data_IF_577431650661
#
_entry.id   IF_577431650661
#
_cell.length_a   1.000
_cell.length_b   1.000
_cell.length_c   1.000
_cell.angle_alpha   90.00
_cell.angle_beta   90.00
_cell.angle_gamma   90.00
#
_symmetry.space_group_name_H-M   'P 1'
#
loop_
_entity.id
_entity.type
_entity.pdbx_description
1 polymer ?
#
# COMPACT_ATOMS: atom_id res chain seq x y z
N UNK A 1 -4.49 1.50 5.15
CA UNK A 1 -5.90 2.11 4.20
C UNK A 1 -6.64 0.21 5.35
N UNK A 2 -7.82 1.18 6.70
CA UNK A 2 -8.52 0.80 7.31
C UNK A 2 -9.94 -0.02 6.68
N UNK A 3 -10.09 -1.41 7.52
CA UNK A 3 -11.13 -1.73 7.01
C UNK A 3 -12.30 -1.27 6.39
N UNK A 4 -13.11 -1.43 5.55
CA UNK A 4 -14.42 -0.26 5.51
C UNK A 4 -14.31 0.80 4.35
N UNK A 5 -13.00 1.17 4.64
CA UNK A 5 -12.93 2.19 3.51
C UNK A 5 -13.08 2.41 2.32
N UNK A 6 -13.63 2.62 1.34
CA UNK A 6 -14.25 2.58 0.23
C UNK A 6 -12.83 3.51 -0.57
N UNK A 7 -12.20 2.81 -1.25
CA UNK A 7 -11.25 3.00 -1.89
C UNK A 7 -10.93 2.74 -3.86
N UNK A 8 -10.01 3.49 -4.33
CA UNK A 8 -9.80 3.09 -5.75
C UNK A 8 -8.53 3.66 -6.32
N UNK A 9 -7.56 2.89 -6.59
CA UNK A 9 -6.27 3.79 -7.32
C UNK A 9 -6.37 4.02 -8.52
N UNK A 10 -6.11 4.83 -8.77
CA UNK A 10 -5.92 6.00 -10.34
C UNK A 10 -5.12 5.69 -11.07
N UNK A 11 -4.94 5.82 -12.81
CA UNK A 11 -4.09 5.32 -13.64
C UNK A 11 -2.83 6.04 -13.25
N UNK A 12 -1.64 5.67 -13.84
CA UNK A 12 -0.41 6.50 -13.47
C UNK A 12 0.17 6.26 -11.90
N UNK A 13 -0.30 5.51 -10.97
CA UNK A 13 0.29 5.52 -9.64
C UNK A 13 1.08 3.94 -10.07
N UNK A 14 1.96 4.07 -9.22
CA UNK A 14 3.13 3.18 -8.61
C UNK A 14 2.60 2.78 -6.96
N UNK A 15 2.05 1.93 -7.15
CA UNK A 15 2.13 1.24 -5.23
C UNK A 15 2.93 -0.15 -4.69
N UNK A 16 2.91 -0.16 -3.43
CA UNK A 16 3.09 -1.35 -3.22
C UNK A 16 2.01 -1.65 -1.89
N UNK A 17 1.46 -2.39 -2.35
CA UNK A 17 0.37 -3.15 -1.53
C UNK A 17 0.75 -4.14 -0.36
N UNK A 18 0.35 -3.98 1.02
CA UNK A 18 0.99 -4.32 2.01
C UNK A 18 -0.16 -5.01 2.57
N UNK A 19 -0.49 -6.40 2.81
CA UNK A 19 -2.24 -6.44 3.31
C UNK A 19 -2.46 -7.75 4.30
N UNK A 20 -2.99 -7.93 5.15
CA UNK A 20 -3.03 -8.98 5.79
C UNK A 20 -3.55 -9.88 5.37
N UNK A 21 -3.28 -11.15 5.35
CA UNK A 21 -3.80 -12.56 4.59
C UNK A 21 -5.43 -12.95 4.62
N UNK A 22 -5.75 -11.84 3.32
CA UNK A 22 -7.38 -11.98 3.23
C UNK A 22 -7.62 -12.05 1.68
N UNK A 23 -8.00 -13.29 1.16
CA UNK A 23 -8.57 -13.46 0.08
C UNK A 23 -10.51 -12.44 -0.25
N UNK A 24 -10.64 -11.77 0.54
CA UNK A 24 -11.79 -11.27 0.45
C UNK A 24 -11.41 -9.96 0.15
N UNK A 25 -12.16 -9.63 -0.79
CA UNK A 25 -12.32 -8.38 -2.12
C UNK A 25 -14.07 -7.83 -2.67
N UNK A 26 -14.59 -6.51 -1.98
CA UNK A 26 -15.74 -6.57 -2.35
C UNK A 26 -15.42 -5.78 -3.43
N UNK A 27 -16.18 -5.61 -4.41
CA UNK A 27 -15.42 -4.87 -5.63
C UNK A 27 -17.20 -4.25 -5.74
N UNK A 28 -16.89 -2.96 -5.72
CA UNK A 28 -17.96 -1.61 -6.30
C UNK A 28 -18.14 -1.41 -7.75
N UNK A 29 -17.02 -1.31 -8.01
CA UNK A 29 -16.46 -0.58 -9.48
C UNK A 29 -15.21 -1.33 -10.09
N UNK A 30 -14.89 -1.56 -11.16
CA UNK A 30 -14.25 -2.40 -11.96
C UNK A 30 -13.99 -1.74 -13.09
N UNK A 31 -13.87 -0.45 -13.59
CA UNK A 31 -13.38 0.36 -14.46
C UNK A 31 -13.72 -0.28 -16.28
N UNK A 32 -14.77 -0.94 -16.12
CA UNK A 32 -15.43 -2.09 -17.10
C UNK A 32 -14.62 -2.34 -17.43
N UNK A 33 -13.08 -3.34 -16.84
CA UNK A 33 -12.01 -3.91 -17.40
C UNK A 33 -12.80 -5.32 -17.90
N UNK A 34 -12.38 -6.11 -18.75
CA UNK A 34 -12.75 -6.99 -19.18
C UNK A 34 -11.39 -8.14 -19.28
N UNK A 35 -11.67 -9.48 -19.27
CA UNK A 35 -10.66 -10.37 -19.24
C UNK A 35 -10.42 -10.65 -20.85
N UNK A 36 -8.92 -11.65 -21.14
CA UNK A 36 -8.91 -12.06 -22.57
C UNK A 36 -10.03 -12.44 -23.01
N UNK A 37 -10.90 -12.68 -22.38
CA UNK A 37 -12.23 -13.13 -23.36
C UNK A 37 -13.76 -12.39 -23.20
N UNK A 38 -13.12 -11.22 -22.88
CA UNK A 38 -13.93 -10.04 -23.30
C UNK A 38 -15.10 -10.35 -21.57
N UNK A 39 -15.13 -11.06 -20.65
CA UNK A 39 -16.02 -10.89 -19.37
C UNK A 39 -15.57 -10.34 -17.89
N UNK A 40 -16.50 -9.60 -18.02
CA UNK A 40 -16.61 -8.84 -16.60
C UNK A 40 -16.14 -9.35 -15.35
N UNK A 41 -15.15 -9.05 -14.59
CA UNK A 41 -14.94 -9.36 -12.90
C UNK A 41 -16.74 -9.07 -12.40
N UNK A 42 -16.85 -10.11 -11.69
CA UNK A 42 -18.10 -9.62 -10.87
C UNK A 42 -18.08 -8.48 -9.60
N UNK A 43 -19.47 -7.71 -9.86
CA UNK A 43 -19.11 -7.14 -8.29
C UNK A 43 -20.13 -7.39 -7.20
N UNK A 44 -19.44 -6.69 -6.27
CA UNK A 44 -20.39 -7.29 -4.87
C UNK A 44 -20.89 -6.10 -3.89
N UNK A 45 -21.68 -5.42 -4.77
CA UNK A 45 -22.16 -4.21 -4.18
C UNK A 45 -22.76 -4.65 -3.08
N UNK A 46 -23.78 -5.22 -3.26
CA UNK A 46 -24.51 -5.60 -1.66
C UNK A 46 -23.49 -5.54 -0.33
N UNK A 47 -23.03 -6.64 -0.81
CA UNK A 47 -21.65 -6.67 0.34
C UNK A 47 -20.91 -6.23 1.07
N UNK A 48 -20.44 -4.83 -0.05
CA UNK A 48 -19.87 -4.16 0.22
C UNK A 48 -20.27 -2.81 0.10
N UNK A 49 -21.22 -2.21 0.62
CA UNK A 49 -22.30 -1.45 0.99
C UNK A 49 -22.98 -1.62 3.13
N UNK A 50 -22.88 -3.36 2.71
CA UNK A 50 -23.40 -3.55 4.30
C UNK A 50 -21.64 -4.26 4.87
N UNK A 51 -20.33 -3.47 4.41
CA UNK A 51 -19.30 -3.83 5.03
C UNK A 51 -18.59 -2.22 5.15
N UNK A 52 -19.38 -1.34 4.17
CA UNK A 52 -18.81 0.07 4.54
C UNK A 52 -18.52 0.79 5.86
N UNK A 53 -17.53 1.30 6.45
CA UNK A 53 -17.77 2.55 7.21
C UNK A 53 -18.30 3.56 6.96
N UNK A 54 -19.26 4.17 7.12
CA UNK A 54 -20.02 5.42 6.83
C UNK A 54 -19.32 6.32 7.83
N UNK A 55 -18.92 6.00 8.64
CA UNK A 55 -18.63 6.93 9.95
C UNK A 55 -17.23 7.05 10.12
N UNK A 56 -16.11 6.43 8.79
CA UNK A 56 -15.14 6.98 9.07
C UNK A 56 -14.40 8.56 8.57
N UNK A 57 -13.62 8.40 9.65
CA UNK A 57 -12.77 10.09 9.43
C UNK A 57 -11.42 9.92 8.58
N UNK A 58 -11.75 10.65 7.46
CA UNK A 58 -10.08 11.23 6.42
C UNK A 58 -9.06 10.52 7.21
N UNK A 59 -8.15 10.11 6.83
CA UNK A 59 -6.96 9.73 7.44
C UNK A 59 -6.33 10.88 7.35
N UNK A 60 -5.62 11.25 8.94
CA UNK A 60 -4.94 12.26 8.79
C UNK A 60 -3.46 12.39 8.04
N UNK A 61 -3.39 13.58 7.97
CA UNK A 61 -1.73 13.64 6.92
C UNK A 61 -1.25 12.75 8.30
N UNK A 62 -0.32 11.82 7.70
CA UNK A 62 0.95 11.80 8.35
C UNK A 62 2.20 12.05 8.22
N UNK A 63 2.03 12.63 9.45
CA UNK A 63 3.67 13.47 9.55
C UNK A 63 4.93 12.86 9.42
N UNK A 64 5.10 12.75 7.99
CA UNK A 64 6.82 11.34 7.77
C UNK A 64 7.79 12.02 8.53
N UNK A 65 8.32 11.22 9.29
CA UNK A 65 9.79 11.82 9.84
C UNK A 65 10.92 11.59 9.22
N UNK A 66 11.74 11.68 8.72
CA UNK A 66 13.22 11.07 8.38
C UNK A 66 14.99 11.68 9.22
N UNK A 67 14.45 10.52 9.42
CA UNK A 67 15.91 10.01 10.80
C UNK A 67 16.91 10.26 9.35
N UNK A 68 18.35 10.32 10.25
CA UNK A 68 19.86 10.22 9.46
C UNK A 68 20.04 8.95 10.34
N UNK A 69 20.73 8.05 9.55
CA UNK A 69 21.28 7.00 10.38
C UNK A 69 22.82 7.30 9.58
N UNK A 70 23.57 5.94 10.18
CA UNK A 70 25.00 6.28 9.73
C UNK A 70 24.98 5.20 8.46
N UNK A 71 25.54 6.10 7.15
CA UNK A 71 25.44 5.49 5.83
C UNK A 71 23.68 5.61 5.30
N UNK A 72 22.82 6.11 5.82
CA UNK A 72 21.58 6.21 5.08
C UNK A 72 21.04 7.35 5.60
N UNK A 73 19.41 7.51 4.96
CA UNK A 73 18.48 7.54 6.01
C UNK A 73 16.88 6.59 6.20
N UNK A 74 16.32 7.00 6.82
CA UNK A 74 15.10 6.32 7.14
C UNK A 74 13.67 7.11 7.10
N UNK A 75 12.74 6.82 6.15
CA UNK A 75 11.80 7.42 6.65
C UNK A 75 10.43 6.61 6.77
N UNK A 76 9.83 6.78 7.54
CA UNK A 76 8.41 5.99 7.89
C UNK A 76 7.69 5.93 7.34
N UNK A 77 6.99 5.52 6.71
CA UNK A 77 6.20 5.45 5.70
C UNK A 77 4.63 5.18 6.30
N UNK A 78 4.43 3.94 6.98
CA UNK A 78 3.41 3.77 7.93
C UNK A 78 3.74 2.53 8.48
N UNK A 79 3.30 2.61 9.59
CA UNK A 79 3.53 1.68 11.15
C UNK A 79 1.90 1.19 11.49
N UNK A 80 2.00 0.07 11.46
CA UNK A 80 0.80 -0.69 12.49
C UNK A 80 1.19 -1.50 13.54
N UNK A 81 0.23 -2.38 14.02
CA UNK A 81 0.96 -3.48 15.31
C UNK A 81 1.09 -4.68 14.34
N UNK A 82 0.83 -4.94 13.06
CA UNK A 82 0.98 -6.18 12.11
C UNK A 82 2.56 -5.78 11.44
N UNK A 83 2.90 -4.42 11.20
CA UNK A 83 4.07 -4.12 10.42
C UNK A 83 4.40 -2.56 10.14
N UNK A 84 5.66 -2.69 9.64
CA UNK A 84 6.15 -1.49 9.69
C UNK A 84 6.64 -1.08 8.29
N UNK A 85 6.53 -0.15 7.18
CA UNK A 85 7.31 -0.05 6.05
C UNK A 85 7.70 1.30 6.17
N UNK A 86 9.52 1.33 5.72
CA UNK A 86 10.37 2.71 5.74
C UNK A 86 11.08 2.58 3.97
N UNK A 87 10.74 3.63 3.77
CA UNK A 87 11.78 4.28 3.18
C UNK A 87 12.88 4.48 3.29
N UNK A 88 14.12 3.69 2.37
CA UNK A 88 15.24 3.70 3.05
C UNK A 88 16.22 4.68 1.61
N UNK A 89 17.33 5.42 2.10
CA UNK A 89 17.77 6.44 1.12
C UNK A 89 19.05 5.88 1.17
N UNK A 90 19.83 5.02 0.46
CA UNK A 90 21.29 4.13 0.63
C UNK A 90 22.54 5.36 0.46
N UNK A 91 23.39 5.86 0.63
CA UNK A 91 24.62 6.79 0.86
C UNK A 91 25.36 6.41 0.19
N UNK A 92 25.62 5.31 1.08
CA UNK A 92 26.98 3.94 0.17
C UNK A 92 26.31 2.64 0.73
N UNK A 93 27.31 2.15 0.36
CA UNK A 93 26.98 0.11 0.30
C UNK A 93 26.60 -0.35 1.80
N UNK A 94 25.64 -0.64 1.88
CA UNK A 94 25.18 -1.17 3.38
C UNK A 94 24.76 -2.50 3.49
N UNK A 95 24.92 -3.17 4.36
CA UNK A 95 24.17 -4.23 4.73
C UNK A 95 23.58 -4.67 5.67
N UNK A 96 21.99 -4.67 5.37
CA UNK A 96 20.95 -4.79 6.02
C UNK A 96 20.61 -6.15 6.89
N UNK A 97 20.74 -6.37 7.87
CA UNK A 97 20.25 -7.94 8.30
C UNK A 97 18.62 -7.63 8.98
N UNK A 98 17.72 -8.07 7.86
CA UNK A 98 16.62 -8.50 8.48
C UNK A 98 16.16 -9.35 8.96
N UNK A 99 15.45 -9.60 9.72
CA UNK A 99 14.21 -10.37 10.53
C UNK A 99 13.24 -11.03 9.74
N UNK A 100 12.63 -10.09 8.98
CA UNK A 100 11.52 -10.76 8.11
C UNK A 100 11.66 -9.54 7.00
N UNK A 101 11.34 -10.38 5.63
CA UNK A 101 10.54 -9.98 4.32
C UNK A 101 10.98 -8.66 3.76
N UNK A 102 10.58 -9.09 2.62
CA UNK A 102 10.74 -8.29 1.45
C UNK A 102 10.73 -7.06 1.57
N UNK A 103 12.21 -6.72 0.88
CA UNK A 103 12.81 -5.39 -0.10
C UNK A 103 12.84 -5.45 -1.14
N UNK A 104 11.71 -4.23 -1.86
CA UNK A 104 12.88 -4.42 -3.27
C UNK A 104 13.33 -2.92 -3.06
N UNK A 105 14.45 -3.06 -3.77
CA UNK A 105 15.45 -1.75 -3.60
C UNK A 105 15.17 -1.69 -4.99
N UNK A 106 14.64 -0.05 -5.42
CA UNK A 106 14.89 0.17 -6.31
C UNK A 106 16.16 1.41 -6.43
N UNK A 107 17.43 1.01 -7.71
CA UNK A 107 18.49 2.13 -7.89
C UNK A 107 18.36 3.31 -7.05
N UNK A 108 18.57 4.53 -6.93
CA UNK A 108 18.40 6.15 -7.18
C UNK A 108 18.45 6.40 -8.74
N UNK A 109 17.46 6.60 -9.33
CA UNK A 109 17.45 7.49 -10.91
C UNK A 109 18.90 9.04 -10.56
N UNK A 110 19.86 7.85 -11.18
CA UNK A 110 20.72 9.10 -11.47
C UNK A 110 19.99 10.14 -12.42
N UNK A 111 20.05 11.78 -11.67
CA UNK A 111 19.72 12.99 -12.87
C UNK A 111 21.07 12.96 -12.97
#
# INVERSE_FOLDING_TARGET
IPAGTVHAIGAGILLAEIQQSSNLTYRLYDYNRTDAQGNKRPLHIEKAVATVDYQQKPLPEQNRTVEQKDGYTEEVLCACPYFQVSRLHLQQRFLLRMHSLCCSVSPAAER
#
